data_IF_206348555438
#
_entry.id   IF_206348555438
#
_cell.length_a   1.000
_cell.length_b   1.000
_cell.length_c   1.000
_cell.angle_alpha   90.00
_cell.angle_beta   90.00
_cell.angle_gamma   90.00
#
_symmetry.space_group_name_H-M   'P 1'
#
loop_
_entity.id
_entity.type
_entity.pdbx_description
1 polymer ?
#
# COMPACT_ATOMS: atom_id res chain seq x y z
N UNK A 1 -15.37 10.08 -10.40
CA UNK A 1 -13.63 10.06 -9.57
C UNK A 1 -13.98 9.68 -7.75
N UNK A 2 -13.93 8.63 -7.83
CA UNK A 2 -13.54 8.52 -6.14
C UNK A 2 -12.47 9.37 -5.93
N UNK A 3 -13.15 10.09 -5.00
CA UNK A 3 -11.96 11.05 -3.86
C UNK A 3 -11.27 10.38 -3.00
N UNK A 4 -10.28 9.76 -3.05
CA UNK A 4 -9.36 9.28 -1.87
C UNK A 4 -8.16 10.06 -1.44
N UNK A 5 -7.80 10.41 -0.11
CA UNK A 5 -6.87 10.86 0.07
C UNK A 5 -5.33 10.74 0.51
N UNK A 6 -4.64 11.12 0.80
CA UNK A 6 -3.43 10.40 1.43
C UNK A 6 -3.16 10.49 2.98
N UNK A 7 -4.41 11.45 3.56
CA UNK A 7 -4.59 11.70 4.83
C UNK A 7 -5.22 10.28 5.35
N UNK A 8 -6.24 9.74 4.21
CA UNK A 8 -7.11 8.52 4.76
C UNK A 8 -5.97 7.37 4.29
N UNK A 9 -5.00 6.85 3.75
CA UNK A 9 -4.27 6.06 3.96
C UNK A 9 -3.35 6.50 5.33
N UNK A 10 -2.64 7.48 5.46
CA UNK A 10 -1.90 7.61 6.37
C UNK A 10 -2.20 7.19 7.84
N UNK A 11 -3.62 7.24 7.60
CA UNK A 11 -4.36 7.02 8.84
C UNK A 11 -4.07 5.21 9.12
N UNK A 12 -4.05 4.49 8.67
CA UNK A 12 -3.69 3.01 8.60
C UNK A 12 -2.17 2.85 8.82
N UNK A 13 -1.17 3.59 7.45
CA UNK A 13 -0.20 3.69 7.38
C UNK A 13 0.90 4.63 7.38
N UNK A 14 0.99 4.67 8.43
CA UNK A 14 1.78 6.02 9.34
C UNK A 14 3.14 6.41 8.54
N UNK A 15 3.78 5.51 7.87
CA UNK A 15 5.09 5.69 7.45
C UNK A 15 4.99 6.24 5.64
N UNK A 16 5.29 6.90 5.02
CA UNK A 16 5.05 7.12 3.63
C UNK A 16 6.03 6.45 2.76
N UNK A 17 6.68 6.21 3.29
CA UNK A 17 7.79 5.54 2.26
C UNK A 17 7.07 3.73 1.80
N UNK A 18 6.54 3.08 3.64
CA UNK A 18 5.96 2.30 3.41
C UNK A 18 4.70 1.63 2.49
N UNK A 19 3.88 2.90 2.83
CA UNK A 19 2.74 3.54 2.18
C UNK A 19 3.16 3.00 0.06
N UNK A 20 3.69 3.84 -0.47
CA UNK A 20 4.28 3.70 -1.39
C UNK A 20 5.09 2.49 -1.91
N UNK A 21 5.55 1.51 -1.10
CA UNK A 21 6.32 0.41 -1.23
C UNK A 21 4.67 -0.67 -0.91
N UNK A 22 3.66 -0.63 -0.11
CA UNK A 22 2.62 -1.42 -0.07
C UNK A 22 1.74 -1.36 -1.24
N UNK A 23 1.66 0.03 -1.96
CA UNK A 23 0.68 0.12 -3.07
C UNK A 23 1.08 -0.39 -4.63
N UNK A 24 2.58 0.20 -4.63
CA UNK A 24 3.46 -0.53 -5.66
C UNK A 24 3.35 -2.25 -5.41
N UNK A 25 2.92 -2.79 -4.35
CA UNK A 25 3.15 -4.11 -4.11
C UNK A 25 2.13 -4.29 -4.61
N UNK A 26 0.70 -4.15 -4.04
CA UNK A 26 -0.60 -4.15 -4.20
C UNK A 26 -1.12 -4.27 -5.92
N UNK A 27 -0.31 -3.26 -6.29
CA UNK A 27 -1.11 -2.64 -8.00
C UNK A 27 -0.05 -4.07 -9.09
N UNK A 28 0.80 -4.18 -8.40
CA UNK A 28 1.54 -5.24 -9.25
C UNK A 28 0.44 -6.90 -9.57
N UNK A 29 -0.10 -7.07 -7.94
CA UNK A 29 -0.98 -8.45 -7.20
C UNK A 29 -1.99 -8.05 -8.82
N UNK A 30 -3.06 -6.99 -8.56
CA UNK A 30 -3.70 -7.07 -9.28
C UNK A 30 -3.26 -7.04 -11.08
N UNK A 31 -2.22 -6.65 -11.57
CA UNK A 31 -2.12 -6.73 -12.37
C UNK A 31 -1.67 -8.34 -13.07
N UNK A 32 -1.08 -8.72 -11.81
CA UNK A 32 -0.88 -10.63 -11.88
C UNK A 32 -2.21 -11.32 -12.17
N UNK A 33 -3.30 -10.77 -11.76
CA UNK A 33 -4.51 -11.44 -11.65
C UNK A 33 -5.28 -11.36 -10.78
N UNK A 34 -4.85 -11.07 -9.10
CA UNK A 34 -5.57 -10.88 -8.42
C UNK A 34 -6.50 -9.84 -8.25
N UNK A 35 -8.03 -10.57 -7.85
CA UNK A 35 -9.37 -9.91 -7.38
C UNK A 35 -8.76 -8.21 -6.54
N UNK A 36 -10.01 -7.40 -7.42
CA UNK A 36 -10.28 -5.98 -6.12
C UNK A 36 -11.21 -6.43 -5.10
N UNK A 37 -10.43 -5.69 -3.76
CA UNK A 37 -11.45 -6.33 -2.59
C UNK A 37 -11.93 -5.01 -2.32
N UNK A 38 -12.19 -4.17 -3.39
CA UNK A 38 -12.87 -2.76 -2.88
C UNK A 38 -13.42 -2.43 -4.75
N UNK A 39 -14.73 -1.67 -4.32
CA UNK A 39 -15.19 -1.36 -6.06
C UNK A 39 -14.60 -0.77 -6.62
N UNK A 40 -14.44 -1.37 -7.79
CA UNK A 40 -13.39 -0.53 -8.92
C UNK A 40 -14.04 0.37 -10.10
N UNK A 41 -15.15 1.10 -9.92
CA UNK A 41 -15.83 1.37 -10.69
C UNK A 41 -15.00 3.21 -11.21
N UNK A 42 -14.24 2.64 -12.23
CA UNK A 42 -13.44 3.59 -13.44
C UNK A 42 -12.31 3.86 -13.01
N UNK A 43 -11.70 2.64 -11.77
CA UNK A 43 -10.51 3.67 -11.25
C UNK A 43 -8.90 2.74 -11.71
N UNK A 44 -8.16 3.61 -11.88
CA UNK A 44 -6.86 2.90 -12.13
C UNK A 44 -6.23 1.74 -10.85
N UNK A 45 -5.50 1.11 -11.18
CA UNK A 45 -5.11 -0.11 -10.51
C UNK A 45 -4.56 0.75 -8.81
N UNK A 46 -4.00 1.75 -9.28
CA UNK A 46 -3.18 2.78 -8.16
C UNK A 46 -4.46 3.26 -7.18
N UNK A 47 -5.12 3.78 -7.81
CA UNK A 47 -6.59 4.39 -7.20
C UNK A 47 -7.32 3.07 -6.21
N UNK A 48 -7.53 2.35 -7.14
CA UNK A 48 -8.08 0.82 -5.91
C UNK A 48 -7.12 0.60 -5.02
N UNK A 49 -5.92 0.38 -5.25
CA UNK A 49 -4.81 0.13 -3.85
C UNK A 49 -4.72 0.75 -3.16
N UNK A 50 -5.04 1.99 -3.23
CA UNK A 50 -4.87 2.81 -2.38
C UNK A 50 -6.13 3.14 -1.25
N UNK A 51 -7.16 2.71 -2.43
CA UNK A 51 -8.48 2.79 -1.47
C UNK A 51 -8.93 1.65 -0.41
N UNK A 52 -8.05 0.21 -1.05
CA UNK A 52 -8.07 -0.79 -0.39
C UNK A 52 -7.27 -0.48 1.18
N UNK A 53 -6.10 0.29 0.95
CA UNK A 53 -5.06 0.39 1.87
C UNK A 53 -5.86 1.28 2.81
N UNK A 54 -6.55 2.42 2.37
CA UNK A 54 -7.68 3.02 3.03
C UNK A 54 -8.48 2.45 3.77
N UNK A 55 -9.20 1.04 3.51
CA UNK A 55 -10.43 0.48 3.54
C UNK A 55 -9.70 -0.46 4.92
N UNK A 56 -8.58 -0.57 4.98
CA UNK A 56 -7.76 -1.71 5.91
C UNK A 56 -7.91 -3.13 5.34
N UNK A 57 -8.11 -3.17 4.14
CA UNK A 57 -7.95 -4.48 3.78
C UNK A 57 -6.36 -4.96 2.77
N UNK A 58 -5.69 -4.01 2.68
CA UNK A 58 -4.36 -4.49 2.44
C UNK A 58 -2.98 -3.85 4.06
N UNK A 59 -2.86 -4.97 4.25
CA UNK A 59 -1.67 -4.68 5.45
C UNK A 59 -0.92 -5.65 5.23
N UNK A 60 0.02 -5.40 6.18
CA UNK A 60 1.52 -6.37 6.18
C UNK A 60 1.23 -6.90 7.18
N UNK A 61 1.57 -8.30 6.72
CA UNK A 61 1.58 -9.74 7.98
C UNK A 61 2.30 -9.15 8.78
N UNK A 62 2.32 -9.44 10.17
CA UNK A 62 3.57 -9.77 11.01
C UNK A 62 4.94 -10.18 10.56
N UNK A 63 4.82 -11.23 10.42
CA UNK A 63 6.04 -11.38 9.93
C UNK A 63 6.62 -10.66 8.81
N UNK A 64 5.97 -10.14 8.12
CA UNK A 64 6.97 -8.96 7.35
C UNK A 64 7.43 -7.91 7.96
N UNK A 65 7.17 -7.24 9.24
CA UNK A 65 7.46 -5.89 9.38
C UNK A 65 8.86 -5.63 9.78
N UNK A 66 8.92 -7.39 10.86
CA UNK A 66 10.70 -7.07 11.46
C UNK A 66 11.29 -6.64 9.99
N UNK A 67 11.26 -7.33 8.80
CA UNK A 67 11.91 -7.31 7.84
C UNK A 67 11.93 -5.71 6.97
N UNK A 68 10.95 -4.86 7.31
CA UNK A 68 10.94 -3.38 6.90
C UNK A 68 11.56 -2.54 7.64
N UNK A 69 11.77 -2.61 9.16
CA UNK A 69 12.90 -2.07 9.89
C UNK A 69 14.06 -2.55 9.79
N UNK A 70 14.62 -3.67 9.53
CA UNK A 70 16.05 -4.15 9.65
C UNK A 70 16.47 -3.20 8.31
N UNK A 71 15.89 -3.05 7.29
CA UNK A 71 16.00 -2.11 6.34
C UNK A 71 16.24 -0.60 5.85
N UNK A 72 16.02 -0.02 6.76
CA UNK A 72 16.34 1.42 7.27
C UNK A 72 17.74 1.35 8.09
N UNK A 73 18.72 0.94 8.21
CA UNK A 73 19.82 1.30 9.33
C UNK A 73 20.47 1.04 7.89
N UNK A 74 20.72 -0.30 6.85
CA UNK A 74 21.88 -0.12 5.84
C UNK A 74 21.79 0.86 4.50
N UNK A 75 21.41 2.35 5.09
CA UNK A 75 21.84 3.23 4.25
C UNK A 75 22.88 4.43 4.71
N UNK A 76 23.48 4.06 5.54
CA UNK A 76 24.85 5.36 6.15
C UNK A 76 25.81 4.37 6.15
N UNK A 77 26.26 4.60 4.74
CA UNK A 77 28.14 4.47 4.04
C UNK A 77 28.29 4.82 2.72
N UNK A 78 28.54 6.13 2.26
CA UNK A 78 29.74 6.92 2.09
C UNK A 78 29.94 8.20 2.50
#
# INVERSE_FOLDING_TARGET
MARITIEDCLKRVPNRFLLVHMAAKRVRQIREGSEYLVSASKNEDIVVSLREIAAGKVFIKEEDKEKVFIKQEDKETD
#
